data_IF_861035925683
#
_entry.id   IF_861035925683
#
_cell.length_a   1.000
_cell.length_b   1.000
_cell.length_c   1.000
_cell.angle_alpha   90.00
_cell.angle_beta   90.00
_cell.angle_gamma   90.00
#
_symmetry.space_group_name_H-M   'P 1'
#
loop_
_entity.id
_entity.type
_entity.pdbx_description
1 polymer ?
#
# COMPACT_ATOMS: atom_id res chain seq x y z
N UNK A 1 25.12 -15.18 -7.96
CA UNK A 1 25.79 -13.71 -7.81
C UNK A 1 23.90 -13.45 -7.69
N UNK A 2 23.85 -13.20 -6.30
CA UNK A 2 22.40 -13.07 -5.33
C UNK A 2 21.56 -11.85 -5.76
N UNK A 3 21.32 -11.50 -6.86
CA UNK A 3 20.60 -10.67 -7.12
C UNK A 3 19.31 -11.07 -7.85
N UNK A 4 18.83 -12.42 -8.31
CA UNK A 4 18.12 -13.21 -9.16
C UNK A 4 16.32 -13.40 -8.33
N UNK A 5 16.63 -13.01 -6.83
CA UNK A 5 15.26 -13.31 -6.42
C UNK A 5 14.58 -12.05 -5.47
N UNK A 6 14.82 -10.75 -6.00
CA UNK A 6 13.78 -9.69 -5.52
C UNK A 6 12.91 -9.67 -6.58
N UNK A 7 11.73 -10.27 -6.03
CA UNK A 7 10.73 -9.77 -6.84
C UNK A 7 9.78 -8.64 -7.55
N UNK A 8 10.40 -7.59 -6.96
CA UNK A 8 10.07 -5.87 -6.76
C UNK A 8 11.44 -5.22 -6.97
N UNK A 9 11.75 -4.62 -8.51
CA UNK A 9 13.26 -4.16 -8.60
C UNK A 9 12.77 -3.36 -7.54
N UNK A 10 14.33 -2.59 -6.60
CA UNK A 10 13.77 -1.83 -5.98
C UNK A 10 14.27 -0.57 -6.71
N UNK A 11 14.67 -0.60 -8.25
CA UNK A 11 14.34 1.00 -8.84
C UNK A 11 12.99 1.19 -9.01
N UNK A 12 12.73 0.20 -9.19
CA UNK A 12 10.71 1.03 -9.87
C UNK A 12 10.04 0.92 -8.30
N UNK A 13 10.34 0.90 -7.20
CA UNK A 13 9.53 1.26 -5.80
C UNK A 13 10.59 2.59 -5.43
N UNK A 14 11.53 3.28 -5.71
CA UNK A 14 12.19 3.85 -5.55
C UNK A 14 11.84 5.10 -6.55
N UNK A 15 11.92 4.60 -7.54
CA UNK A 15 11.34 5.93 -9.07
C UNK A 15 9.95 5.96 -8.60
N UNK A 16 9.01 5.16 -8.02
CA UNK A 16 7.63 5.44 -7.94
C UNK A 16 7.76 6.25 -6.77
N UNK A 17 8.32 6.13 -5.57
CA UNK A 17 8.38 6.88 -4.30
C UNK A 17 8.34 8.07 -4.54
N UNK A 18 9.57 8.27 -5.49
CA UNK A 18 10.13 9.77 -6.03
C UNK A 18 9.18 9.96 -6.81
N UNK A 19 8.39 9.83 -7.53
CA UNK A 19 7.83 9.96 -8.17
C UNK A 19 6.77 10.45 -7.56
N UNK A 20 5.96 10.16 -6.96
CA UNK A 20 4.98 10.68 -5.75
C UNK A 20 5.01 11.48 -5.11
N UNK A 21 6.26 11.84 -4.56
CA UNK A 21 6.58 13.36 -3.95
C UNK A 21 7.04 14.35 -5.07
N UNK A 22 7.69 13.87 -6.26
CA UNK A 22 7.46 14.98 -7.36
C UNK A 22 5.98 15.39 -7.55
N UNK A 23 5.15 14.95 -8.03
CA UNK A 23 4.11 15.26 -8.38
C UNK A 23 2.94 15.76 -7.06
N UNK A 24 3.29 15.00 -5.91
CA UNK A 24 2.17 15.29 -4.77
C UNK A 24 1.62 17.16 -4.25
N UNK A 25 2.57 17.75 -5.22
CA UNK A 25 2.07 19.40 -5.33
C UNK A 25 0.77 19.37 -5.80
N UNK A 26 0.68 18.42 -7.06
CA UNK A 26 -0.18 18.35 -8.11
C UNK A 26 -1.41 17.58 -7.90
N UNK A 27 -1.04 16.51 -7.15
CA UNK A 27 -1.43 15.06 -6.79
C UNK A 27 -3.12 16.03 -6.58
N UNK A 28 -4.31 15.30 -7.18
CA UNK A 28 -5.75 15.64 -6.64
C UNK A 28 -5.87 14.59 -5.70
N UNK A 29 -5.42 13.23 -5.42
CA UNK A 29 -5.60 12.22 -4.56
C UNK A 29 -5.57 12.52 -3.06
N UNK A 30 -4.78 13.66 -3.03
CA UNK A 30 -4.45 14.32 -1.33
C UNK A 30 -5.17 15.44 -1.23
N UNK A 31 -5.75 15.22 0.32
CA UNK A 31 -6.69 16.10 0.69
C UNK A 31 -5.69 17.56 0.94
N UNK A 32 -6.35 18.72 0.43
CA UNK A 32 -5.49 20.16 0.74
C UNK A 32 -5.06 20.52 -0.36
N UNK A 33 -4.26 21.91 -0.71
CA UNK A 33 -3.64 22.42 -1.41
C UNK A 33 -2.01 22.74 -1.22
N UNK A 34 -1.43 22.92 -2.30
CA UNK A 34 0.15 23.07 -2.22
C UNK A 34 0.81 22.68 -1.41
N UNK A 35 1.84 22.71 -0.23
CA UNK A 35 2.81 22.40 0.59
C UNK A 35 1.89 21.10 1.30
N UNK A 36 0.54 21.36 1.99
CA UNK A 36 -0.05 20.57 2.68
C UNK A 36 -0.34 19.36 2.12
N UNK A 37 -0.24 19.22 0.83
CA UNK A 37 0.03 17.52 0.09
C UNK A 37 1.44 16.65 -0.04
N UNK A 38 2.47 18.09 0.09
CA UNK A 38 4.08 17.46 0.36
C UNK A 38 3.88 16.74 1.64
N UNK A 39 3.37 16.93 2.48
CA UNK A 39 3.43 16.78 4.20
C UNK A 39 2.74 15.50 3.76
N UNK A 40 1.51 15.94 3.68
CA UNK A 40 0.73 14.47 3.52
C UNK A 40 1.42 12.81 2.70
N UNK A 41 1.93 13.40 1.68
CA UNK A 41 2.73 12.24 0.87
C UNK A 41 3.87 11.84 1.76
N UNK A 42 4.80 12.96 2.09
CA UNK A 42 5.78 12.30 3.29
C UNK A 42 5.50 11.73 4.24
N UNK A 43 4.49 12.16 5.12
CA UNK A 43 3.63 11.27 5.86
C UNK A 43 2.97 10.00 5.72
N UNK A 44 2.05 9.76 4.27
CA UNK A 44 1.56 9.03 3.39
C UNK A 44 2.78 7.71 4.11
N UNK A 45 4.10 7.87 2.93
CA UNK A 45 5.21 7.33 2.79
C UNK A 45 6.02 7.01 3.74
N UNK A 46 6.30 7.47 5.30
CA UNK A 46 6.84 7.34 6.74
C UNK A 46 5.30 6.58 6.97
N UNK A 47 4.37 6.98 7.26
CA UNK A 47 3.40 5.77 8.10
C UNK A 47 3.65 4.36 7.40
N UNK A 48 3.02 4.74 5.70
CA UNK A 48 3.30 3.36 5.03
C UNK A 48 4.10 2.17 5.43
N UNK A 49 5.63 2.40 5.29
CA UNK A 49 6.53 2.23 5.53
C UNK A 49 6.64 1.49 6.79
N UNK A 50 6.76 2.48 7.71
CA UNK A 50 6.88 2.38 9.57
C UNK A 50 5.89 1.31 9.59
N UNK A 51 4.79 1.18 9.49
CA UNK A 51 3.56 0.34 10.33
C UNK A 51 4.00 -1.34 9.58
N UNK A 52 4.17 -1.19 8.51
CA UNK A 52 4.23 -2.39 7.58
C UNK A 52 6.06 -3.18 8.56
N UNK A 53 6.99 -2.12 8.15
CA UNK A 53 8.24 -2.59 9.22
C UNK A 53 7.95 -2.87 10.37
N UNK A 54 7.30 -1.64 10.91
CA UNK A 54 7.39 -2.29 13.07
C UNK A 54 6.21 -3.49 13.06
N UNK A 55 5.27 -3.98 11.94
CA UNK A 55 4.83 -5.33 12.02
C UNK A 55 5.57 -6.49 11.94
N UNK A 56 6.62 -6.03 10.85
CA UNK A 56 7.63 -6.86 10.74
C UNK A 56 8.74 -7.38 11.50
N UNK A 57 9.34 -5.93 12.26
CA UNK A 57 10.19 -6.58 13.67
C UNK A 57 9.61 -6.86 14.23
N UNK A 58 8.00 -6.20 14.96
CA UNK A 58 7.67 -7.22 16.00
C UNK A 58 7.26 -8.78 15.71
N UNK A 59 6.95 -9.28 14.80
CA UNK A 59 6.52 -10.34 14.53
C UNK A 59 7.77 -11.73 14.01
N UNK A 60 9.10 -10.79 13.76
CA UNK A 60 10.08 -11.48 13.43
C UNK A 60 10.79 -11.49 15.24
N UNK A 61 10.39 -10.71 15.63
CA UNK A 61 11.30 -10.85 17.29
C UNK A 61 10.34 -11.87 17.98
N UNK A 62 8.87 -12.24 17.55
CA UNK A 62 8.22 -13.02 18.57
C UNK A 62 8.47 -14.34 17.83
N UNK A 63 8.56 -14.36 16.46
CA UNK A 63 8.36 -16.05 15.91
C UNK A 63 9.93 -16.20 15.33
N UNK A 64 10.69 -15.24 15.40
CA UNK A 64 11.75 -15.78 14.94
C UNK A 64 11.97 -16.05 13.62
N UNK A 65 10.67 -15.86 12.78
CA UNK A 65 10.82 -15.76 11.36
C UNK A 65 10.79 -14.71 10.93
N UNK A 66 11.09 -14.15 9.19
CA UNK A 66 10.90 -12.96 8.58
C UNK A 66 9.47 -13.50 8.11
N UNK A 67 8.60 -12.07 8.69
CA UNK A 67 7.42 -11.97 8.92
C UNK A 67 6.90 -11.40 7.32
N UNK A 68 7.52 -10.56 6.89
CA UNK A 68 7.47 -9.65 5.88
C UNK A 68 8.73 -8.98 4.97
N UNK A 69 8.80 -9.11 4.16
CA UNK A 69 9.58 -8.81 3.04
C UNK A 69 9.85 -7.31 2.75
N UNK A 70 11.11 -6.46 2.78
CA UNK A 70 11.24 -5.35 2.38
C UNK A 70 10.88 -4.88 1.38
N UNK A 71 10.63 -5.42 0.24
CA UNK A 71 9.64 -5.21 -0.82
C UNK A 71 8.60 -4.41 -0.91
N UNK A 72 7.54 -5.11 -0.15
CA UNK A 72 6.24 -4.99 0.64
C UNK A 72 6.36 -3.38 1.62
N UNK A 73 7.36 -3.07 2.32
CA UNK A 73 7.91 -2.09 3.16
C UNK A 73 7.78 -0.97 1.99
N UNK A 74 8.54 -1.17 1.14
CA UNK A 74 9.05 -0.09 -0.08
C UNK A 74 8.33 0.29 -1.02
N UNK A 75 7.07 -0.92 -1.35
CA UNK A 75 6.12 -0.69 -1.88
C UNK A 75 4.98 0.14 -1.01
N UNK A 76 4.69 -0.07 0.10
CA UNK A 76 4.04 0.81 1.25
C UNK A 76 4.47 2.08 0.61
N UNK A 77 5.37 2.43 1.12
CA UNK A 77 6.20 3.79 1.11
C UNK A 77 5.96 4.25 -0.08
N UNK A 78 5.86 3.56 -1.11
CA UNK A 78 5.16 4.27 -2.42
C UNK A 78 3.87 4.54 -2.55
N UNK A 79 3.05 3.83 -2.26
CA UNK A 79 1.72 3.67 -2.42
C UNK A 79 1.43 5.17 -1.20
N UNK A 80 1.85 4.95 -0.01
CA UNK A 80 1.77 5.79 0.99
C UNK A 80 1.87 7.27 0.15
N UNK A 81 3.32 7.76 -0.86
CA UNK A 81 3.45 8.93 -1.50
C UNK A 81 2.45 8.95 -2.53
N UNK A 82 1.62 8.27 -2.88
CA UNK A 82 0.56 8.47 -3.40
C UNK A 82 -0.67 9.16 -2.93
N UNK A 83 -1.24 8.34 -1.98
CA UNK A 83 -2.60 7.84 -1.57
C UNK A 83 -2.61 8.74 -0.02
N UNK A 84 -1.42 8.84 0.71
CA UNK A 84 -0.96 9.74 1.36
C UNK A 84 -1.58 8.39 2.66
N UNK A 85 -1.83 9.23 3.99
CA UNK A 85 -1.69 8.74 5.29
C UNK A 85 -3.42 7.78 5.17
N UNK A 86 -4.47 8.40 5.06
CA UNK A 86 -5.54 7.39 4.59
C UNK A 86 -5.69 6.42 3.31
N UNK A 87 -5.26 6.73 2.59
CA UNK A 87 -4.94 6.07 1.65
C UNK A 87 -4.04 4.53 1.70
N UNK A 88 -3.03 4.59 2.83
CA UNK A 88 -2.13 3.59 3.30
C UNK A 88 -3.11 2.75 4.04
N UNK A 89 -3.82 3.14 5.75
CA UNK A 89 -4.86 2.95 6.11
C UNK A 89 -5.67 1.76 5.34
N UNK A 90 -6.58 2.11 4.06
CA UNK A 90 -7.44 1.81 3.01
C UNK A 90 -6.34 0.63 2.71
N UNK A 91 -5.42 0.60 2.20
CA UNK A 91 -4.49 -0.11 1.34
C UNK A 91 -4.53 -1.53 2.22
N UNK A 92 -3.69 -1.17 3.75
CA UNK A 92 -3.57 -2.40 4.50
C UNK A 92 -4.97 -2.98 4.75
N UNK A 93 -5.98 -2.65 4.87
CA UNK A 93 -7.13 -2.80 5.61
C UNK A 93 -7.51 -4.28 4.30
N UNK A 94 -7.91 -3.55 3.01
CA UNK A 94 -8.33 -4.12 1.94
C UNK A 94 -7.05 -5.00 1.77
N UNK A 95 -5.89 -5.27 1.55
CA UNK A 95 -5.25 -6.07 1.41
C UNK A 95 -5.52 -7.33 2.58
N UNK A 96 -5.12 -7.17 3.72
CA UNK A 96 -5.63 -7.98 4.85
C UNK A 96 -6.33 -8.68 4.78
N UNK A 97 -7.36 -7.92 4.45
CA UNK A 97 -9.00 -9.05 4.34
C UNK A 97 -8.78 -9.81 3.15
N UNK A 98 -8.83 -9.18 1.85
CA UNK A 98 -8.32 -10.01 0.82
C UNK A 98 -7.70 -11.20 0.96
N UNK A 99 -6.61 -10.78 1.83
CA UNK A 99 -5.56 -11.93 1.93
C UNK A 99 -5.94 -12.73 3.06
N UNK A 100 -7.09 -12.66 3.96
CA UNK A 100 -6.89 -13.57 5.07
C UNK A 100 -8.77 -14.40 4.00
N UNK A 101 -9.40 -13.86 3.14
CA UNK A 101 -10.59 -14.72 1.99
C UNK A 101 -9.96 -15.26 1.80
N UNK A 102 -9.14 -15.28 0.67
CA UNK A 102 -7.86 -16.53 -0.23
C UNK A 102 -6.64 -16.90 0.83
N UNK A 103 -6.62 -17.01 1.82
CA UNK A 103 -5.86 -18.05 2.24
C UNK A 103 -6.38 -18.56 3.34
N UNK A 104 -7.74 -18.18 3.67
CA UNK A 104 -8.59 -19.70 4.06
C UNK A 104 -9.04 -20.27 3.09
N UNK A 105 -9.52 -19.97 2.06
CA UNK A 105 -10.16 -20.43 0.65
C UNK A 105 -9.19 -21.46 0.10
N UNK A 106 -8.13 -21.38 0.34
CA UNK A 106 -6.51 -21.82 -0.25
C UNK A 106 -6.56 -23.09 0.68
N UNK A 107 -6.87 -23.33 2.05
CA UNK A 107 -6.35 -23.87 2.95
C UNK A 107 -6.95 -25.33 2.31
N UNK A 108 -8.41 -25.43 2.37
CA UNK A 108 -9.21 -26.59 2.10
C UNK A 108 -8.54 -27.24 0.78
N UNK A 109 -8.45 -25.90 -0.22
CA UNK A 109 -8.14 -26.71 -2.02
C UNK A 109 -7.43 -26.61 -2.22
N UNK A 110 -6.14 -26.49 -1.65
CA UNK A 110 -4.12 -27.14 -1.88
C UNK A 110 -3.51 -27.84 -0.55
N UNK A 111 -4.60 -28.22 0.24
CA UNK A 111 -3.48 -28.80 1.27
C UNK A 111 -2.71 -28.03 1.79
N UNK A 112 -3.01 -26.49 1.85
CA UNK A 112 -1.23 -26.25 2.12
C UNK A 112 -1.70 -25.73 3.54
N UNK A 113 -0.89 -25.51 4.74
CA UNK A 113 -0.55 -25.05 5.80
C UNK A 113 -0.56 -23.31 5.81
N UNK A 114 -1.21 -23.14 7.20
CA UNK A 114 -0.83 -21.84 7.49
C UNK A 114 0.70 -21.50 7.40
N UNK A 115 1.39 -22.33 7.14
CA UNK A 115 2.81 -22.37 7.23
C UNK A 115 3.12 -21.43 6.13
N UNK A 116 3.17 -21.42 5.08
CA UNK A 116 2.80 -21.45 3.37
C UNK A 116 2.74 -19.83 3.54
N UNK A 117 3.81 -18.64 4.10
CA UNK A 117 3.69 -17.57 3.45
C UNK A 117 3.18 -17.10 2.35
N UNK A 118 1.77 -16.71 2.07
CA UNK A 118 1.57 -15.68 0.92
C UNK A 118 2.66 -14.87 1.17
N UNK A 119 3.02 -14.02 0.10
CA UNK A 119 3.38 -12.75 -0.19
C UNK A 119 2.28 -11.71 -0.07
N UNK A 120 2.70 -10.73 1.18
CA UNK A 120 1.84 -10.09 1.57
C UNK A 120 1.54 -9.08 0.00
N UNK A 121 2.81 -8.77 -0.38
CA UNK A 121 3.01 -7.54 -1.51
C UNK A 121 1.78 -7.89 -2.82
N UNK A 122 1.49 -9.47 -2.73
CA UNK A 122 1.12 -9.72 -4.09
C UNK A 122 -0.75 -9.26 -4.02
N UNK A 123 -1.02 -9.29 -2.23
CA UNK A 123 -2.63 -8.45 -1.98
C UNK A 123 -2.51 -6.41 -1.75
N UNK A 124 -1.04 -6.37 -2.15
CA UNK A 124 -1.10 -5.19 -1.75
C UNK A 124 -1.08 -3.92 -2.77
N UNK A 125 -0.74 -4.32 -3.88
CA UNK A 125 -0.86 -4.00 -5.24
C UNK A 125 -2.39 -3.56 -5.81
N UNK A 126 -2.74 -4.74 -5.55
CA UNK A 126 -4.47 -4.97 -6.02
C UNK A 126 -5.12 -4.20 -5.43
N UNK A 127 -4.99 -3.93 -3.96
CA UNK A 127 -5.65 -3.03 -3.11
C UNK A 127 -5.29 -1.35 -2.61
N UNK A 128 -3.78 -1.31 -2.97
CA UNK A 128 -3.57 0.32 -3.65
C UNK A 128 -4.65 0.47 -4.76
N UNK A 129 -4.24 -0.09 -6.07
CA UNK A 129 -4.67 0.26 -7.17
C UNK A 129 -6.53 0.37 -7.02
N UNK A 130 -7.49 -0.63 -6.24
CA UNK A 130 -8.14 -0.48 -5.59
C UNK A 130 -9.28 1.02 -5.23
N UNK A 131 -7.99 1.16 -3.80
CA UNK A 131 -8.40 2.55 -2.82
C UNK A 131 -8.40 3.60 -3.77
N UNK A 132 -7.68 3.78 -5.12
CA UNK A 132 -7.31 4.74 -5.87
C UNK A 132 -8.40 4.83 -6.65
N UNK A 133 -8.98 3.83 -7.25
CA UNK A 133 -9.85 4.04 -8.28
C UNK A 133 -11.43 4.17 -7.53
N UNK A 134 -11.34 3.66 -6.09
CA UNK A 134 -12.89 4.01 -5.63
C UNK A 134 -12.56 5.56 -4.96
N UNK A 135 -11.87 6.30 -4.56
CA UNK A 135 -10.72 7.70 -4.17
C UNK A 135 -11.53 8.45 -5.05
N UNK A 136 -11.12 8.08 -6.76
CA UNK A 136 -11.66 8.95 -7.85
C UNK A 136 -12.96 8.56 -7.96
N UNK A 137 -13.45 7.57 -8.00
CA UNK A 137 -14.85 7.44 -8.06
C UNK A 137 -15.69 8.51 -7.05
N UNK A 138 -15.59 8.38 -5.69
CA UNK A 138 -16.11 9.10 -4.51
C UNK A 138 -15.77 11.04 -4.74
N UNK A 139 -14.57 11.16 -5.04
CA UNK A 139 -14.63 12.61 -5.36
C UNK A 139 -14.81 12.98 -6.82
N UNK A 140 -14.51 12.19 -7.65
CA UNK A 140 -15.75 12.55 -8.99
C UNK A 140 -17.01 12.73 -8.50
N UNK A 141 -17.71 11.74 -8.08
CA UNK A 141 -19.06 11.77 -7.44
C UNK A 141 -19.80 12.96 -6.82
N UNK A 142 -18.86 13.34 -6.12
CA UNK A 142 -18.64 15.15 -4.88
C UNK A 142 -18.93 15.78 -5.74
N UNK A 143 -17.75 15.93 -6.66
CA UNK A 143 -17.45 17.45 -7.46
C UNK A 143 -18.54 17.43 -8.56
N UNK A 144 -19.24 16.26 -9.43
CA UNK A 144 -20.22 16.58 -9.65
C UNK A 144 -21.09 17.09 -8.71
N UNK A 145 -21.89 16.11 -7.85
CA UNK A 145 -23.36 16.63 -7.02
C UNK A 145 -22.85 18.14 -6.61
N UNK A 146 -21.74 18.77 -6.12
CA UNK A 146 -21.03 20.27 -5.97
C UNK A 146 -21.66 20.83 -7.20
N UNK A 147 -20.86 20.53 -8.30
CA UNK A 147 -20.98 21.59 -9.88
C UNK A 147 -22.28 21.56 -10.21
N UNK A 148 -23.11 20.41 -10.31
CA UNK A 148 -24.15 20.34 -10.98
C UNK A 148 -25.08 20.00 -10.11
N UNK A 149 -24.78 20.23 -8.75
CA UNK A 149 -26.15 19.80 -7.78
C UNK A 149 -26.43 21.71 -7.67
N UNK A 150 -27.36 21.96 -8.91
CA UNK A 150 -28.62 23.08 -8.76
C UNK A 150 -29.36 22.81 -10.11
#
# INVERSE_FOLDING_TARGET
>A
TDLDHQLLPDAVTLTGLLAGLAVAWFNPFLDGSGWNRVWLSLGGAALGSGVLWGIGALYGKLRGVEAMGMGDVKMMAMVGAFAGPAGVAFTIFSASLVGAVVGVLLIPLRGRTLKDALPFGCFLAPAALGGLLVGQRAVGAYVHMVLYGL
#
